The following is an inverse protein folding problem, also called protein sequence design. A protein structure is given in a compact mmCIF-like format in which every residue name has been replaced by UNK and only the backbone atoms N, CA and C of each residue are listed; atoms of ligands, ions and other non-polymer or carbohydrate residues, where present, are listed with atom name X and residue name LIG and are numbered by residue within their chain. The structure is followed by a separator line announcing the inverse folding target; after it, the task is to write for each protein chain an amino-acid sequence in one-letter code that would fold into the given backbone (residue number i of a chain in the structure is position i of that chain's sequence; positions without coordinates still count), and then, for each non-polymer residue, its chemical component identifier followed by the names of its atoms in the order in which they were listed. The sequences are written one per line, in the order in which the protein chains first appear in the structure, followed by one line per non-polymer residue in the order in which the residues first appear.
data_IF_259046415863
#
_entry.id   IF_259046415863
#
_cell.length_a   1.000
_cell.length_b   1.000
_cell.length_c   1.000
_cell.angle_alpha   90.00
_cell.angle_beta   90.00
_cell.angle_gamma   90.00
#
_symmetry.space_group_name_H-M   'P 1'
#
loop_
_entity.id
_entity.type
_entity.pdbx_description
1 polymer ?
#
# COMPACT_ATOMS: atom_id res chain seq x y z
N UNK A 1 10.24 -28.72 -6.82
CA UNK A 1 10.53 -27.52 -6.20
C UNK A 1 9.48 -26.43 -5.92
N UNK A 2 10.05 -25.91 -4.69
CA UNK A 2 9.16 -24.58 -4.24
C UNK A 2 9.14 -23.88 -4.80
N UNK A 3 8.10 -23.19 -5.19
CA UNK A 3 8.35 -21.82 -5.89
C UNK A 3 8.91 -20.62 -5.08
N UNK A 4 9.77 -19.77 -5.89
CA UNK A 4 10.72 -18.56 -4.83
C UNK A 4 9.01 -17.63 -4.65
N UNK A 5 9.28 -16.90 -3.07
CA UNK A 5 8.73 -15.88 -2.79
C UNK A 5 9.42 -15.23 -3.24
N UNK A 6 8.73 -13.58 -3.88
CA UNK A 6 8.91 -12.40 -4.03
C UNK A 6 8.30 -11.63 -3.74
N UNK A 7 8.67 -10.34 -2.78
CA UNK A 7 8.00 -9.11 -2.19
C UNK A 7 8.26 -8.06 -3.08
N UNK A 8 7.29 -7.14 -3.78
CA UNK A 8 7.70 -6.39 -4.81
C UNK A 8 6.93 -5.21 -4.04
N UNK A 9 7.90 -4.84 -3.08
CA UNK A 9 8.05 -3.97 -1.95
C UNK A 9 9.05 -2.98 -1.71
N UNK A 10 9.30 -1.45 -2.06
CA UNK A 10 10.54 -1.35 -1.17
C UNK A 10 10.29 -0.67 0.66
N UNK A 11 9.28 -0.67 0.64
CA UNK A 11 8.55 -0.46 1.90
C UNK A 11 9.39 -2.08 3.29
N UNK A 12 10.35 -0.71 3.88
CA UNK A 12 11.06 -1.55 5.13
C UNK A 12 9.66 -2.70 6.34
N UNK A 13 8.67 -1.72 6.34
CA UNK A 13 7.21 -1.83 7.18
C UNK A 13 6.80 -3.38 6.57
N UNK A 14 6.65 -3.55 5.53
CA UNK A 14 6.16 -4.57 4.77
C UNK A 14 7.17 -6.07 4.61
N UNK A 15 7.97 -5.52 5.05
CA UNK A 15 9.43 -6.54 4.37
C UNK A 15 9.94 -7.14 5.95
N UNK A 16 9.71 -6.14 7.09
CA UNK A 16 9.24 -7.16 8.29
C UNK A 16 8.16 -7.81 8.51
N UNK A 17 7.21 -7.35 8.02
CA UNK A 17 5.69 -8.20 8.43
C UNK A 17 6.09 -9.53 7.54
N UNK A 18 6.59 -9.93 6.22
CA UNK A 18 6.66 -10.75 5.68
C UNK A 18 7.58 -11.76 6.33
N UNK A 19 9.19 -11.18 6.98
CA UNK A 19 10.05 -11.60 7.81
C UNK A 19 9.01 -12.37 8.65
N UNK A 20 8.40 -11.57 9.99
CA UNK A 20 7.86 -12.17 10.86
C UNK A 20 7.07 -13.72 10.18
N UNK A 21 7.16 -14.03 9.55
CA UNK A 21 5.79 -15.35 9.34
C UNK A 21 7.11 -16.53 8.70
N UNK A 22 7.99 -16.02 8.84
CA UNK A 22 9.08 -17.15 9.00
C UNK A 22 9.03 -17.32 7.56
N UNK A 23 8.45 -17.18 6.63
CA UNK A 23 8.83 -17.29 4.69
C UNK A 23 10.27 -16.86 4.32
N UNK A 24 10.99 -17.81 3.75
CA UNK A 24 12.14 -17.58 2.74
C UNK A 24 11.53 -16.45 1.37
N UNK A 25 11.97 -15.06 1.24
CA UNK A 25 11.26 -14.72 0.17
C UNK A 25 12.69 -13.54 -0.03
N UNK A 26 12.85 -13.47 -1.37
CA UNK A 26 13.42 -11.93 -2.11
C UNK A 26 12.56 -10.66 -2.39
N UNK A 27 13.41 -9.88 -2.37
CA UNK A 27 12.50 -8.52 -2.33
C UNK A 27 12.92 -8.16 -3.51
N UNK A 28 12.38 -7.47 -4.78
CA UNK A 28 11.96 -6.59 -5.38
C UNK A 28 11.22 -5.34 -5.89
N UNK A 29 11.76 -4.07 -5.21
CA UNK A 29 11.45 -2.91 -5.50
C UNK A 29 10.39 -2.67 -7.08
N UNK A 30 9.51 -2.03 -6.96
CA UNK A 30 8.49 -1.92 -8.24
C UNK A 30 8.37 -0.52 -7.74
N UNK A 31 8.11 0.04 -9.24
CA UNK A 31 7.84 1.55 -8.61
C UNK A 31 6.92 1.58 -9.96
N UNK A 32 5.96 2.33 -9.59
CA UNK A 32 4.82 2.61 -10.76
C UNK A 32 4.26 4.28 -10.18
N UNK A 33 3.70 4.72 -11.52
CA UNK A 33 2.91 5.46 -11.37
C UNK A 33 1.75 5.91 -10.22
N UNK A 34 1.45 5.99 -9.07
CA UNK A 34 0.35 5.47 -9.02
C UNK A 34 -0.92 6.67 -8.45
N UNK A 35 -1.20 6.89 -9.27
CA UNK A 35 -2.40 8.30 -10.05
C UNK A 35 -3.99 7.39 -9.66
N UNK A 36 -4.96 7.96 -8.94
CA UNK A 36 -5.94 7.48 -9.39
C UNK A 36 -6.32 7.73 -10.58
N UNK A 37 -7.50 6.65 -11.25
CA UNK A 37 -8.47 7.25 -12.28
C UNK A 37 -9.74 7.92 -12.00
N UNK A 38 -9.83 8.55 -13.19
CA UNK A 38 -11.48 9.66 -12.72
C UNK A 38 -12.69 8.22 -12.06
N UNK A 39 -13.18 8.79 -11.44
CA UNK A 39 -14.15 7.93 -10.71
C UNK A 39 -13.50 6.31 -10.05
N UNK A 40 -12.55 6.51 -9.96
CA UNK A 40 -11.47 4.85 -9.07
C UNK A 40 -12.09 5.28 -7.79
N UNK A 41 -12.63 4.20 -7.19
CA UNK A 41 -12.94 4.15 -5.56
C UNK A 41 -11.60 3.81 -5.41
N UNK A 42 -11.01 4.26 -3.48
CA UNK A 42 -10.35 3.56 -3.22
C UNK A 42 -9.83 2.22 -2.79
N UNK A 43 -11.00 1.36 -2.94
CA UNK A 43 -10.24 -0.22 -2.75
C UNK A 43 -9.68 -0.50 -4.60
N UNK A 44 -10.67 0.24 -5.41
CA UNK A 44 -10.20 -0.41 -7.06
C UNK A 44 -8.91 -0.24 -6.65
N UNK A 45 -8.64 1.28 -6.48
CA UNK A 45 -7.64 2.00 -6.79
C UNK A 45 -6.10 0.94 -5.81
N UNK A 46 -6.19 0.66 -4.78
CA UNK A 46 -5.36 -0.05 -3.65
C UNK A 46 -4.79 -1.46 -4.78
N UNK A 47 -6.25 -2.11 -5.13
CA UNK A 47 -6.05 -3.72 -5.72
C UNK A 47 -5.18 -3.40 -6.99
N UNK A 48 -5.71 -2.20 -7.87
CA UNK A 48 -4.96 -1.77 -9.26
C UNK A 48 -3.61 -1.54 -9.16
N UNK A 49 -3.17 -0.93 -8.16
CA UNK A 49 -1.88 -0.37 -7.70
C UNK A 49 -1.29 -1.71 -7.21
N UNK A 50 -1.66 -2.23 -6.37
CA UNK A 50 -0.81 -3.51 -5.97
C UNK A 50 -0.98 -4.84 -7.19
N UNK A 51 -1.83 -5.17 -7.93
CA UNK A 51 -1.38 -5.83 -9.49
C UNK A 51 -0.63 -5.08 -10.32
N UNK A 52 -0.57 -3.63 -10.61
CA UNK A 52 0.57 -3.49 -11.57
C UNK A 52 2.14 -3.12 -10.86
N UNK A 53 1.78 -3.27 -9.79
CA UNK A 53 3.12 -3.42 -9.01
C UNK A 53 3.67 -5.11 -9.16
N UNK A 54 3.03 -6.01 -8.95
CA UNK A 54 3.52 -7.70 -9.07
C UNK A 54 3.69 -7.94 -10.59
N UNK A 55 2.95 -7.50 -11.24
CA UNK A 55 3.41 -7.74 -13.09
C UNK A 55 4.36 -6.91 -13.29
N UNK A 56 4.81 -6.21 -12.72
CA UNK A 56 5.98 -5.01 -12.94
C UNK A 56 7.03 -5.78 -12.40
N UNK A 57 6.90 -6.46 -11.53
CA UNK A 57 7.91 -7.53 -11.00
C UNK A 57 8.27 -8.57 -11.83
N UNK A 58 7.40 -8.96 -12.64
CA UNK A 58 7.24 -10.23 -13.03
C UNK A 58 8.22 -10.31 -14.24
N UNK A 59 8.70 -9.15 -14.60
CA UNK A 59 9.00 -8.88 -15.76
C UNK A 59 10.44 -8.96 -15.60
N UNK A 60 10.98 -9.34 -14.30
CA UNK A 60 11.83 -9.34 -13.96
C UNK A 60 12.49 -10.46 -13.17
N UNK A 61 11.46 -11.32 -12.52
CA UNK A 61 11.49 -12.15 -11.57
C UNK A 61 10.25 -13.52 -12.03
N UNK A 62 10.23 -14.54 -11.85
CA UNK A 62 9.28 -15.65 -11.76
C UNK A 62 9.15 -16.33 -10.42
N UNK A 63 8.14 -16.61 -9.82
CA UNK A 63 7.94 -17.18 -8.69
C UNK A 63 6.52 -16.85 -8.27
N UNK A 64 6.19 -16.64 -6.94
CA UNK A 64 4.92 -16.04 -6.52
C UNK A 64 5.36 -14.96 -5.57
N UNK A 65 4.66 -13.91 -6.70
CA UNK A 65 5.19 -12.42 -6.27
C UNK A 65 4.12 -11.93 -5.47
N UNK A 66 3.98 -11.40 -4.28
CA UNK A 66 3.05 -10.62 -3.35
C UNK A 66 3.46 -9.02 -3.48
N UNK A 67 2.53 -8.50 -3.43
CA UNK A 67 2.80 -6.67 -3.64
C UNK A 67 1.01 -6.04 -2.96
N UNK A 68 1.60 -5.15 -2.32
CA UNK A 68 0.45 -4.28 -1.68
C UNK A 68 0.39 -2.99 -2.09
N UNK A 69 -0.70 -2.59 -1.87
CA UNK A 69 -0.98 -1.05 -1.73
C UNK A 69 -1.73 -0.48 -0.47
N UNK A 70 -1.40 0.67 -0.13
CA UNK A 70 -2.46 1.33 0.99
C UNK A 70 -2.37 2.60 0.96
N UNK A 71 -3.98 2.93 1.00
CA UNK A 71 -4.24 3.95 1.00
C UNK A 71 -5.46 4.78 2.24
N UNK A 72 -5.66 6.16 2.11
CA UNK A 72 -6.16 6.28 3.13
C UNK A 72 -7.29 6.81 2.70
N UNK A 73 -8.97 6.46 2.83
CA UNK A 73 -10.12 7.18 2.56
C UNK A 73 -10.52 8.14 3.82
N UNK A 74 -10.51 9.12 3.17
CA UNK A 74 -11.64 10.27 4.06
C UNK A 74 -12.91 10.33 2.98
N UNK A 75 -13.77 11.00 3.53
CA UNK A 75 -14.73 10.41 2.94
C UNK A 75 -14.99 10.31 1.95
N UNK A 76 -15.32 10.60 0.78
CA UNK A 76 -15.13 10.00 -0.81
C UNK A 76 -13.91 10.09 -1.20
N UNK A 77 -12.85 11.32 -0.72
CA UNK A 77 -11.23 11.94 -1.21
C UNK A 77 -10.23 9.78 -0.98
N UNK A 78 -9.67 9.82 -1.97
CA UNK A 78 -8.26 9.00 -1.51
C UNK A 78 -6.87 10.20 -0.70
N UNK A 79 -7.05 9.90 0.16
CA UNK A 79 -5.31 10.64 0.79
C UNK A 79 -4.33 9.60 0.29
N UNK A 80 -3.58 10.32 -1.02
CA UNK A 80 -2.07 9.16 -1.12
C UNK A 80 -1.10 9.90 0.38
N UNK A 81 0.30 9.53 -0.24
CA UNK A 81 1.63 9.48 0.08
C UNK A 81 1.74 11.25 -0.04
N UNK A 82 2.40 11.76 1.39
CA UNK A 82 2.68 13.28 1.12
C UNK A 82 3.97 13.82 0.71
N UNK A 83 3.37 14.50 -0.16
CA UNK A 83 4.86 14.71 -1.23
C UNK A 83 6.34 15.44 -0.64
N UNK A 84 6.40 16.04 0.93
CA UNK A 84 7.12 16.70 1.53
C UNK A 84 6.70 16.93 2.84
N UNK A 85 7.07 17.64 3.68
CA UNK A 85 7.01 17.67 4.85
C UNK A 85 5.74 18.86 5.24
N UNK A 86 5.52 19.86 4.31
CA UNK A 86 4.36 20.88 3.97
C UNK A 86 3.20 20.19 3.84
N UNK A 87 3.16 19.01 3.06
CA UNK A 87 2.18 18.40 2.81
C UNK A 87 1.65 17.58 4.07
N UNK A 88 2.59 16.96 4.30
CA UNK A 88 2.24 15.81 5.53
C UNK A 88 1.71 16.59 6.46
N UNK A 89 2.24 17.92 7.07
CA UNK A 89 1.48 18.56 8.22
C UNK A 89 -0.14 19.05 7.28
N UNK A 90 -0.36 19.35 5.89
CA UNK A 90 -1.59 19.34 5.56
C UNK A 90 -2.46 17.90 5.79
N UNK A 91 -2.08 16.97 5.39
CA UNK A 91 -2.64 15.59 5.50
C UNK A 91 -3.14 15.22 7.14
N UNK A 92 -1.86 15.21 8.10
CA UNK A 92 -2.16 15.22 9.44
C UNK A 92 -3.66 16.33 9.59
N UNK A 93 -3.55 17.51 9.75
CA UNK A 93 -4.59 18.84 9.98
C UNK A 93 -5.78 18.01 9.36
N UNK A 94 -5.62 17.67 8.01
CA UNK A 94 -6.97 17.09 7.81
C UNK A 94 -7.54 16.09 8.11
N UNK A 95 -6.84 14.59 8.54
CA UNK A 95 -7.17 13.66 9.91
C UNK A 95 -7.45 13.86 11.07
N UNK A 96 -6.98 15.29 11.39
CA UNK A 96 -7.14 15.16 13.21
C UNK A 96 -8.64 15.38 13.24
N UNK A 97 -9.07 14.44 14.69
CA UNK A 97 -10.25 14.72 14.97
C UNK A 97 -11.32 13.87 14.05
N UNK A 98 -10.70 13.48 12.79
CA UNK A 98 -11.84 12.59 12.31
C UNK A 98 -11.81 11.09 12.20
N UNK A 99 -12.87 10.64 11.49
CA UNK A 99 -13.03 9.29 11.28
C UNK A 99 -12.62 8.79 9.81
N UNK A 100 -11.08 7.93 9.40
CA UNK A 100 -10.67 7.70 8.38
C UNK A 100 -10.82 5.88 8.14
N UNK A 101 -10.77 5.53 6.78
CA UNK A 101 -10.11 4.09 6.42
C UNK A 101 -9.14 4.17 6.15
N UNK A 102 -8.49 2.83 6.39
CA UNK A 102 -6.85 2.91 5.89
C UNK A 102 -7.35 1.36 4.88
N UNK A 103 -6.85 1.36 3.60
CA UNK A 103 -7.76 0.33 3.16
C UNK A 103 -6.36 -0.44 2.03
N UNK A 104 -5.70 -1.45 2.70
CA UNK A 104 -4.70 -2.04 1.57
C UNK A 104 -5.24 -3.11 1.37
N UNK A 105 -5.38 -2.95 -0.20
CA UNK A 105 -5.15 -3.82 -1.58
C UNK A 105 -3.90 -4.93 -1.63
N UNK A 106 -3.67 -6.45 -1.82
CA UNK A 106 -3.13 -7.33 -1.83
C UNK A 106 -3.32 -7.85 -3.00
N UNK A 107 -2.40 -8.13 -3.49
CA UNK A 107 -2.00 -8.87 -4.79
C UNK A 107 -1.18 -10.47 -4.70
N UNK A 108 -1.19 -11.07 -4.64
CA UNK A 108 -0.20 -12.22 -5.54
C UNK A 108 -0.54 -12.80 -6.78
N UNK A 109 1.10 -12.54 -7.11
CA UNK A 109 0.54 -13.14 -8.67
C UNK A 109 1.31 -14.35 -8.98
N UNK A 110 0.92 -15.48 -9.29
CA UNK A 110 1.64 -16.53 -9.59
C UNK A 110 2.14 -16.83 -11.55
N UNK A 111 3.33 -16.36 -11.62
CA UNK A 111 3.70 -16.20 -12.60
C UNK A 111 3.56 -17.49 -13.45
N UNK A 112 4.42 -18.50 -13.05
CA UNK A 112 3.91 -19.71 -13.51
C UNK A 112 2.39 -20.09 -14.38
N UNK A 113 1.23 -20.20 -13.20
CA UNK A 113 -0.12 -19.99 -13.77
C UNK A 113 -0.44 -18.97 -14.56
N UNK A 114 -0.16 -17.73 -14.65
CA UNK A 114 -0.37 -16.13 -14.64
C UNK A 114 -1.91 -16.17 -14.26
N UNK A 115 -1.66 -16.02 -12.77
CA UNK A 115 -2.78 -15.70 -12.12
C UNK A 115 -2.92 -15.18 -10.52
N UNK A 116 -3.75 -14.35 -10.52
CA UNK A 116 -3.66 -13.41 -9.70
C UNK A 116 -4.69 -14.04 -8.38
N UNK A 117 -4.13 -13.68 -7.00
CA UNK A 117 -5.24 -13.72 -5.88
C UNK A 117 -5.16 -12.53 -5.58
N UNK A 118 -6.74 -11.88 -4.85
CA UNK A 118 -6.14 -10.54 -4.41
C UNK A 118 -7.54 -10.13 -3.33
N UNK A 119 -6.58 -9.57 -2.06
CA UNK A 119 -7.98 -9.32 -1.05
C UNK A 119 -7.46 -7.89 -0.59
N UNK A 120 -8.78 -7.57 -0.44
CA UNK A 120 -8.89 -6.16 0.31
C UNK A 120 -9.32 -5.91 1.90
N UNK A 121 -8.47 -5.37 2.37
CA UNK A 121 -8.22 -5.43 4.04
C UNK A 121 -8.83 -3.79 4.25
N UNK A 122 -9.87 -3.44 5.10
CA UNK A 122 -10.10 -2.02 5.53
C UNK A 122 -10.12 -2.50 6.98
N UNK A 123 -9.53 -0.88 7.39
CA UNK A 123 -9.31 -0.93 8.96
C UNK A 123 -10.03 0.84 9.61
N UNK A 124 -10.93 0.68 10.45
CA UNK A 124 -11.63 1.93 10.33
C UNK A 124 -10.88 2.12 11.94
N UNK A 125 -10.29 4.07 11.14
CA UNK A 125 -9.52 4.84 12.13
C UNK A 125 -9.88 5.60 12.67
N UNK A 126 -10.26 6.35 14.53
CA UNK A 126 -10.60 7.52 14.44
C UNK A 126 -9.69 8.16 14.84
N UNK A 127 -8.69 9.66 14.66
CA UNK A 127 -8.26 9.95 15.02
C UNK A 127 -8.12 10.70 16.34
N UNK A 128 -7.92 11.27 17.12
CA UNK A 128 -7.74 12.24 18.23
C UNK A 128 -7.81 13.68 17.61
N UNK A 129 -8.09 14.68 18.20
CA UNK A 129 -7.90 15.78 17.81
C UNK A 129 -6.13 16.62 18.37
N UNK A 130 -5.74 17.02 17.38
CA UNK A 130 -4.39 16.94 16.93
C UNK A 130 -4.11 18.58 16.85
N UNK A 131 -3.00 19.32 18.62
CA UNK A 131 -2.50 20.46 17.99
C UNK A 131 -1.78 20.77 17.12
N UNK A 132 -1.73 21.61 16.85
CA UNK A 132 -0.76 22.31 15.69
C UNK A 132 1.21 22.06 16.48
N UNK A 133 1.30 21.51 17.13
CA UNK A 133 2.31 21.32 17.90
C UNK A 133 2.78 20.17 17.13
N UNK A 134 1.89 19.26 18.46
CA UNK A 134 1.79 17.68 18.51
C UNK A 134 2.13 17.32 16.38
N UNK A 135 1.49 18.21 15.85
CA UNK A 135 1.37 17.28 14.33
C UNK A 135 2.84 18.13 13.75
N UNK A 136 3.43 19.29 14.15
CA UNK A 136 4.96 19.61 13.45
C UNK A 136 5.93 18.43 14.26
N UNK A 137 5.31 17.87 15.00
CA UNK A 137 6.35 17.26 15.75
C UNK A 137 6.86 15.69 15.77
N UNK A 138 5.35 15.40 14.56
CA UNK A 138 5.57 14.38 14.32
C UNK A 138 6.23 14.03 12.71
N UNK A 139 6.23 15.61 12.16
CA UNK A 139 6.51 15.30 10.31
C UNK A 139 7.95 15.97 10.63
#
# INVERSE_FOLDING_TARGET
MNPQIILASSSPRRNSLLAETGLKFKTVPSYIDEKAKYLENAEKFALRIAKEKALKSSLIADGIIIAADTVIKLDNSIVGKPKNEKDALRILSLLSGKKHTVITGLAVYDTSKKKFYTKCVKTYVTMDVLSLEQIKSYV
#
